data_IF_464700791739
#
_entry.id   IF_464700791739
#
_cell.length_a   1.000
_cell.length_b   1.000
_cell.length_c   1.000
_cell.angle_alpha   90.00
_cell.angle_beta   90.00
_cell.angle_gamma   90.00
#
_symmetry.space_group_name_H-M   'P 1'
#
loop_
_entity.id
_entity.type
_entity.pdbx_description
1 polymer ?
#
# COMPACT_ATOMS: atom_id res chain seq x y z
N UNK A 1 -9.22 5.02 14.22
CA UNK A 1 -10.86 5.04 14.73
C UNK A 1 -11.71 4.06 15.94
N UNK A 2 -11.97 3.97 16.94
CA UNK A 2 -13.05 2.87 17.80
C UNK A 2 -13.78 2.28 17.34
N UNK A 3 -13.71 1.00 17.01
CA UNK A 3 -14.51 0.47 16.79
C UNK A 3 -15.82 -0.44 17.84
N UNK A 4 -16.81 -0.27 17.58
CA UNK A 4 -17.88 -0.62 18.80
C UNK A 4 -17.67 -2.14 18.77
N UNK A 5 -18.14 -2.21 20.24
CA UNK A 5 -18.05 -3.68 20.62
C UNK A 5 -19.00 -4.60 19.85
N UNK A 6 -20.46 -3.98 19.22
CA UNK A 6 -21.64 -4.29 18.72
C UNK A 6 -21.32 -5.26 17.25
N UNK A 7 -21.45 -6.38 17.04
CA UNK A 7 -21.19 -7.01 15.96
C UNK A 7 -22.22 -6.52 14.95
N UNK A 8 -21.72 -5.90 14.08
CA UNK A 8 -22.23 -5.27 12.36
C UNK A 8 -22.48 -7.12 11.59
N UNK A 9 -24.08 -6.95 11.29
CA UNK A 9 -24.20 -8.08 10.06
C UNK A 9 -23.42 -8.99 9.36
N UNK A 10 -22.97 -9.63 9.17
CA UNK A 10 -22.22 -10.43 7.74
C UNK A 10 -22.21 -9.95 6.69
N UNK A 11 -23.85 -9.70 6.21
CA UNK A 11 -23.85 -8.98 5.38
C UNK A 11 -23.64 -7.68 4.97
N UNK A 12 -23.64 -6.69 5.63
CA UNK A 12 -23.40 -5.17 5.67
C UNK A 12 -22.26 -5.12 5.82
N UNK A 13 -21.36 -5.48 6.82
CA UNK A 13 -20.10 -5.78 6.47
C UNK A 13 -19.42 -5.96 5.38
N UNK A 14 -20.08 -6.83 5.01
CA UNK A 14 -19.04 -7.60 3.33
C UNK A 14 -19.78 -6.35 2.44
N UNK A 15 -20.65 -5.91 2.14
CA UNK A 15 -20.70 -4.70 1.45
C UNK A 15 -20.41 -3.51 1.64
N UNK A 16 -20.17 -3.09 2.87
CA UNK A 16 -19.49 -2.13 3.42
C UNK A 16 -17.92 -2.46 2.91
N UNK A 17 -17.29 -3.25 3.19
CA UNK A 17 -16.24 -3.45 2.35
C UNK A 17 -15.91 -3.51 0.85
N UNK A 18 -16.93 -4.00 0.22
CA UNK A 18 -16.97 -3.93 -1.22
C UNK A 18 -16.91 -2.83 -1.81
N UNK A 19 -17.78 -2.10 -1.05
CA UNK A 19 -18.13 -0.35 -1.64
C UNK A 19 -16.42 0.01 -1.47
N UNK A 20 -15.66 -0.04 -0.45
CA UNK A 20 -14.51 1.08 -0.24
C UNK A 20 -13.84 0.74 -1.30
N UNK A 21 -13.59 -1.02 -1.79
CA UNK A 21 -13.21 -1.36 -2.55
C UNK A 21 -12.80 -1.00 -3.96
N UNK A 22 -14.61 -1.06 -4.48
CA UNK A 22 -14.92 -0.03 -5.37
C UNK A 22 -14.90 0.82 -6.15
N UNK A 23 -14.95 1.78 -4.50
CA UNK A 23 -14.54 3.17 -4.56
C UNK A 23 -12.84 3.58 -4.72
N UNK A 24 -11.92 2.43 -4.35
CA UNK A 24 -10.63 2.99 -4.68
C UNK A 24 -10.57 2.63 -5.83
N UNK A 25 -11.06 1.44 -6.55
CA UNK A 25 -10.74 0.61 -7.75
C UNK A 25 -11.10 1.78 -8.72
N UNK A 26 -12.53 3.01 -8.78
CA UNK A 26 -13.05 3.57 -9.54
C UNK A 26 -11.91 5.23 -10.14
N UNK A 27 -11.24 5.46 -9.20
CA UNK A 27 -9.92 6.28 -9.54
C UNK A 27 -9.10 6.16 -10.88
N UNK A 28 -9.48 7.01 -11.25
CA UNK A 28 -8.62 7.08 -12.53
C UNK A 28 -6.97 7.84 -12.36
N UNK A 29 -6.58 8.54 -11.36
CA UNK A 29 -5.33 9.41 -11.13
C UNK A 29 -5.05 8.83 -9.88
N UNK A 30 -4.45 8.60 -9.70
CA UNK A 30 -3.37 8.66 -8.31
C UNK A 30 -3.37 9.63 -7.75
N UNK A 31 -3.62 11.03 -7.92
CA UNK A 31 -3.70 12.18 -7.70
C UNK A 31 -5.07 12.29 -6.72
N UNK A 32 -5.57 12.30 -7.16
CA UNK A 32 -7.07 11.97 -6.47
C UNK A 32 -7.25 10.48 -5.53
N UNK A 33 -6.60 9.94 -5.79
CA UNK A 33 -6.50 8.66 -4.75
C UNK A 33 -6.02 9.39 -3.44
N UNK A 34 -5.31 10.13 -3.56
CA UNK A 34 -4.01 10.82 -2.27
C UNK A 34 -4.57 11.26 -1.59
N UNK A 35 -5.18 12.55 -2.42
CA UNK A 35 -6.08 13.65 -1.89
C UNK A 35 -7.23 13.17 -1.28
N UNK A 36 -7.90 11.85 -1.18
CA UNK A 36 -9.33 11.05 -0.98
C UNK A 36 -8.31 10.35 0.26
N UNK A 37 -7.25 9.96 0.42
CA UNK A 37 -6.77 8.49 1.54
C UNK A 37 -6.19 10.18 2.13
N UNK A 38 -5.63 11.00 2.23
CA UNK A 38 -5.61 11.74 3.28
C UNK A 38 -7.11 12.82 4.08
N UNK A 39 -7.83 12.81 3.42
CA UNK A 39 -9.38 13.47 4.00
C UNK A 39 -9.65 12.12 4.70
N UNK A 40 -9.30 10.74 4.22
CA UNK A 40 -10.66 9.46 5.10
C UNK A 40 -9.48 9.00 6.01
N UNK A 41 -8.50 9.17 5.97
CA UNK A 41 -7.33 8.43 7.47
C UNK A 41 -6.93 9.54 8.09
N UNK A 42 -6.99 9.59 9.25
CA UNK A 42 -5.97 10.22 10.04
C UNK A 42 -4.28 10.10 9.45
N UNK A 43 -3.84 11.25 9.79
CA UNK A 43 -2.10 10.92 9.86
C UNK A 43 -1.83 9.69 10.35
N UNK A 44 -1.79 9.41 11.28
CA UNK A 44 -1.30 7.91 11.74
C UNK A 44 -1.85 6.67 11.06
N UNK A 45 -3.21 6.46 10.63
CA UNK A 45 -3.69 5.76 10.22
C UNK A 45 -3.05 5.59 8.59
N UNK A 46 -3.03 6.71 8.10
CA UNK A 46 -2.04 6.90 6.44
C UNK A 46 -1.00 6.48 6.74
N UNK A 47 -0.14 6.87 7.41
CA UNK A 47 1.12 6.62 7.63
C UNK A 47 2.04 5.04 7.75
N UNK A 48 0.81 4.83 8.96
CA UNK A 48 0.73 3.38 9.12
C UNK A 48 0.69 2.49 7.92
N UNK A 49 -0.39 2.55 7.11
CA UNK A 49 -0.77 1.45 6.25
C UNK A 49 0.35 2.11 4.89
N UNK A 50 0.99 3.09 4.60
CA UNK A 50 1.87 3.48 3.63
C UNK A 50 3.30 2.63 3.91
N UNK A 51 3.57 3.13 5.06
CA UNK A 51 4.48 2.01 5.39
C UNK A 51 4.31 0.62 5.71
N UNK A 52 3.50 -0.23 5.97
CA UNK A 52 3.19 -1.43 5.47
C UNK A 52 3.24 -2.24 4.29
N UNK A 53 2.42 -0.88 3.25
CA UNK A 53 3.00 -1.56 1.70
C UNK A 53 4.87 -1.37 1.31
N UNK A 54 5.14 -0.45 2.07
CA UNK A 54 6.71 -0.05 1.66
C UNK A 54 7.20 -1.26 2.05
N UNK A 55 7.42 -1.44 3.19
CA UNK A 55 7.98 -2.56 4.55
C UNK A 55 7.75 -3.97 2.97
N UNK A 56 6.86 -4.40 2.55
CA UNK A 56 6.47 -5.74 1.54
C UNK A 56 7.17 -5.24 0.39
N UNK A 57 7.38 -4.30 -0.07
CA UNK A 57 7.87 -4.32 -1.36
C UNK A 57 9.46 -4.35 -0.95
N UNK A 58 9.96 -3.34 0.09
CA UNK A 58 11.16 -3.26 0.23
C UNK A 58 11.64 -4.77 0.34
N UNK A 59 10.63 -5.63 1.54
CA UNK A 59 11.29 -7.15 1.47
C UNK A 59 11.65 -7.78 0.22
N UNK A 60 10.41 -7.53 -0.58
CA UNK A 60 10.68 -8.24 -2.04
C UNK A 60 11.78 -7.81 -2.73
N UNK A 61 12.16 -6.28 -2.87
CA UNK A 61 13.69 -6.10 -3.28
C UNK A 61 14.93 -6.51 -2.38
N UNK A 62 14.85 -7.74 -1.17
CA UNK A 62 15.68 -8.45 -0.48
C UNK A 62 16.58 -7.52 0.14
N UNK A 63 16.31 -6.39 0.45
CA UNK A 63 16.50 -5.83 1.75
C UNK A 63 16.80 -5.86 3.08
N UNK A 64 17.53 -5.47 3.87
CA UNK A 64 17.70 -6.12 5.21
C UNK A 64 16.84 -5.96 6.18
N UNK A 65 16.49 -6.84 7.52
CA UNK A 65 15.72 -6.06 8.16
C UNK A 65 15.90 -4.75 8.99
N UNK A 66 16.89 -4.49 9.18
CA UNK A 66 17.67 -3.18 9.95
C UNK A 66 17.66 -2.43 9.22
N UNK A 67 17.95 -2.70 7.37
CA UNK A 67 17.72 -1.63 6.56
C UNK A 67 15.96 -0.82 6.67
N UNK A 68 15.46 -1.59 6.34
CA UNK A 68 13.83 -1.30 6.63
C UNK A 68 13.64 -0.74 7.57
N UNK A 69 13.86 -1.21 8.99
CA UNK A 69 13.76 -0.91 10.45
C UNK A 69 14.18 0.78 10.78
N UNK A 70 15.52 1.40 10.12
CA UNK A 70 15.94 2.31 10.69
C UNK A 70 15.59 3.42 9.69
N UNK A 71 15.19 2.96 8.24
CA UNK A 71 14.38 3.84 7.08
C UNK A 71 13.19 4.34 7.44
N UNK A 72 12.23 2.91 7.53
CA UNK A 72 10.92 3.28 7.67
C UNK A 72 9.99 4.09 8.84
N UNK A 73 11.33 3.72 9.65
CA UNK A 73 10.95 3.47 11.47
C UNK A 73 9.91 2.33 12.19
N UNK A 74 10.08 1.38 11.31
CA UNK A 74 8.95 0.11 11.72
C UNK A 74 9.93 -0.58 13.02
N UNK A 75 9.14 -1.58 13.83
CA UNK A 75 9.55 -2.38 14.26
C UNK A 75 10.06 -3.71 13.88
N UNK A 76 11.00 -4.63 14.37
CA UNK A 76 11.39 -5.65 13.88
C UNK A 76 9.85 -6.86 13.85
N UNK A 77 9.06 -6.72 14.88
CA UNK A 77 7.99 -7.45 15.03
C UNK A 77 7.18 -6.72 13.93
N UNK A 78 6.91 -5.60 13.37
CA UNK A 78 5.86 -5.01 12.76
C UNK A 78 6.60 -6.14 10.86
N UNK A 79 8.00 -5.95 10.96
CA UNK A 79 8.46 -6.62 9.71
C UNK A 79 8.58 -8.01 9.81
N UNK A 80 8.37 -8.25 10.83
CA UNK A 80 8.29 -10.36 10.72
C UNK A 80 6.59 -10.47 10.29
N UNK A 81 5.40 -9.63 10.92
CA UNK A 81 4.12 -9.80 10.10
C UNK A 81 4.13 -9.25 8.84
N UNK A 82 4.54 -8.77 8.26
CA UNK A 82 4.55 -8.04 6.86
C UNK A 82 5.51 -9.15 5.91
N UNK A 83 6.22 -9.77 6.36
CA UNK A 83 7.09 -10.94 5.67
C UNK A 83 6.26 -11.99 5.41
N UNK A 84 4.92 -12.19 6.52
CA UNK A 84 4.00 -13.11 6.58
C UNK A 84 3.08 -12.70 5.85
N UNK A 85 2.63 -11.72 6.17
CA UNK A 85 1.20 -11.63 5.54
C UNK A 85 1.55 -11.25 3.59
N UNK A 86 2.66 -10.47 3.52
CA UNK A 86 3.23 -10.49 1.71
C UNK A 86 3.49 -12.06 1.06
N UNK A 87 2.78 -13.33 1.77
CA UNK A 87 2.88 -14.69 1.04
C UNK A 87 1.46 -14.86 0.44
N UNK A 88 0.31 -14.04 1.62
CA UNK A 88 -0.74 -13.86 1.06
C UNK A 88 -1.30 -13.25 -0.39
N UNK A 89 -2.26 -13.64 -1.15
CA UNK A 89 -2.55 -13.42 -2.71
C UNK A 89 -3.31 -11.65 -2.54
N UNK A 90 -3.15 -11.50 -1.36
CA UNK A 90 -3.76 -10.09 -1.56
C UNK A 90 -2.33 -9.02 -1.97
N UNK A 91 -1.33 -9.34 -1.09
CA UNK A 91 -0.42 -8.63 -1.19
C UNK A 91 0.35 -9.19 -2.59
N UNK A 92 0.36 -9.98 -3.13
CA UNK A 92 0.89 -10.52 -3.90
C UNK A 92 0.46 -9.62 -5.55
N UNK A 93 -0.86 -9.67 -5.56
CA UNK A 93 -1.81 -8.18 -6.18
C UNK A 93 -1.13 -7.56 -6.03
N UNK A 94 -1.17 -6.38 -4.92
CA UNK A 94 -0.33 -4.96 -4.74
C UNK A 94 1.15 -4.75 -5.33
N UNK A 95 1.63 -6.22 -5.04
CA UNK A 95 2.62 -5.71 -5.65
C UNK A 95 3.14 -5.79 -6.57
N UNK A 96 2.29 -6.67 -7.73
CA UNK A 96 2.45 -6.81 -9.11
C UNK A 96 1.94 -5.43 -9.72
N UNK A 97 1.14 -4.91 -9.16
CA UNK A 97 0.89 -3.32 -9.51
C UNK A 97 1.57 -2.14 -9.30
N UNK A 98 2.33 -1.95 -7.70
CA UNK A 98 3.48 -1.24 -7.63
C UNK A 98 4.58 -1.57 -8.78
N UNK A 99 4.93 -2.89 -9.01
CA UNK A 99 6.21 -3.33 -9.84
C UNK A 99 5.74 -2.38 -11.25
N UNK A 100 4.63 -2.67 -11.89
CA UNK A 100 3.80 -2.43 -13.13
C UNK A 100 4.17 -0.65 -13.33
N UNK A 101 4.05 -0.23 -12.11
CA UNK A 101 4.07 1.29 -11.80
C UNK A 101 5.63 2.20 -11.69
N UNK A 102 6.40 1.31 -10.96
CA UNK A 102 7.55 1.59 -10.92
C UNK A 102 8.28 1.15 -12.50
N UNK A 103 8.29 0.25 -12.83
CA UNK A 103 8.44 0.19 -14.58
C UNK A 103 7.77 1.15 -15.48
N UNK A 104 6.96 1.34 -15.26
CA UNK A 104 6.33 2.59 -16.17
C UNK A 104 6.84 3.95 -15.93
N UNK A 105 7.41 4.21 -14.68
CA UNK A 105 8.14 5.38 -14.35
C UNK A 105 9.70 5.09 -14.20
N UNK A 106 10.04 4.44 -14.66
CA UNK A 106 11.61 3.98 -14.96
C UNK A 106 11.86 3.99 -16.59
N UNK A 107 11.30 3.56 -17.43
CA UNK A 107 10.58 3.35 -18.62
C UNK A 107 10.40 4.78 -19.04
N UNK A 108 9.11 5.61 -18.70
CA UNK A 108 9.21 6.88 -18.81
C UNK A 108 10.21 7.62 -18.66
N UNK A 109 11.33 7.62 -17.60
CA UNK A 109 12.16 8.70 -17.40
C UNK A 109 13.16 8.09 -18.59
N UNK A 110 13.31 6.89 -18.77
CA UNK A 110 14.76 6.53 -19.97
C UNK A 110 14.18 6.79 -21.57
N UNK A 111 12.73 7.10 -21.66
CA UNK A 111 12.73 7.62 -22.80
C UNK A 111 13.20 9.34 -22.95
N UNK A 112 12.63 9.82 -21.37
CA UNK A 112 12.72 11.35 -21.41
C UNK A 112 14.18 11.97 -22.03
N UNK A 113 15.47 11.01 -21.22
CA UNK A 113 16.61 10.84 -21.24
C UNK A 113 17.15 10.47 -22.98
N UNK A 114 16.37 9.74 -23.93
CA UNK A 114 16.71 9.68 -24.82
C UNK A 114 15.93 10.94 -25.74
N UNK A 115 15.00 11.36 -26.09
CA UNK A 115 14.57 12.42 -26.85
C UNK A 115 15.41 13.99 -25.88
N UNK A 116 15.77 14.24 -25.53
CA UNK A 116 16.65 14.97 -24.82
C UNK A 116 18.36 15.19 -25.15
N UNK A 117 18.88 14.07 -26.24
CA UNK A 117 20.21 13.74 -26.95
C UNK A 117 19.42 13.91 -28.44
#
# INVERSE_FOLDING_TARGET
MRISDRKMHPILKNQVIKTLAQTLADFKDPKDVEVFLKDFFNESELETFAKRLAVAYWLRKKRSYSNIRENLKVSSATIAVIQNLSKTPGFALAMKQVEAEEWANVWAERIKKFIRQ
#
